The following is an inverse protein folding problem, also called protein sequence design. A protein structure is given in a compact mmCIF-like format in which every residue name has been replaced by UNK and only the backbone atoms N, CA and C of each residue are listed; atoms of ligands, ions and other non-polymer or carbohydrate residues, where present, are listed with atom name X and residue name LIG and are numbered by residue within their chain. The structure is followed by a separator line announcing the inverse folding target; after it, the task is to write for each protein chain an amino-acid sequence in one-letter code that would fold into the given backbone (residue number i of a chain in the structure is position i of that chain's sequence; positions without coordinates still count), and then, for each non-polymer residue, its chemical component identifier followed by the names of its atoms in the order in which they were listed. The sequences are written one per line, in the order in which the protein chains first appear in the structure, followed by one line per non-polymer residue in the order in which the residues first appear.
data_IF_145122286859
#
_entry.id   IF_145122286859
#
_cell.length_a   1.000
_cell.length_b   1.000
_cell.length_c   1.000
_cell.angle_alpha   90.00
_cell.angle_beta   90.00
_cell.angle_gamma   90.00
#
_symmetry.space_group_name_H-M   'P 1'
#
loop_
_entity.id
_entity.type
_entity.pdbx_description
1 polymer ?
#
# COMPACT_ATOMS: atom_id res chain seq x y z
N UNK A 1 -15.59 13.33 -8.70
CA UNK A 1 -14.36 13.53 -8.28
C UNK A 1 -13.53 12.36 -7.54
N UNK A 2 -13.05 11.41 -8.83
CA UNK A 2 -12.72 10.16 -8.71
C UNK A 2 -11.20 10.25 -7.56
N UNK A 3 -11.44 9.49 -6.41
CA UNK A 3 -10.33 8.43 -6.25
C UNK A 3 -8.82 8.42 -6.61
N UNK A 4 -8.39 9.41 -7.66
CA UNK A 4 -6.90 9.19 -7.92
C UNK A 4 -5.85 9.98 -6.79
N UNK A 5 -6.44 10.34 -5.63
CA UNK A 5 -5.70 10.71 -4.81
C UNK A 5 -4.51 9.96 -4.15
N UNK A 6 -5.20 9.07 -3.84
CA UNK A 6 -4.31 7.82 -3.29
C UNK A 6 -4.05 7.12 -3.81
N UNK A 7 -3.93 6.88 -5.02
CA UNK A 7 -3.29 6.13 -6.32
C UNK A 7 -1.81 5.62 -5.77
N UNK A 8 -0.76 6.75 -5.65
CA UNK A 8 0.03 6.51 -4.90
C UNK A 8 0.55 5.71 -4.14
N UNK A 9 -0.62 6.14 -2.74
CA UNK A 9 -0.53 5.61 -1.66
C UNK A 9 -0.55 3.98 -1.44
N UNK A 10 -1.83 4.06 -2.22
CA UNK A 10 -2.19 2.64 -2.29
C UNK A 10 -0.82 1.23 -3.21
N UNK A 11 -0.30 2.17 -4.14
CA UNK A 11 0.79 1.42 -5.03
C UNK A 11 2.10 1.77 -3.72
N UNK A 12 1.98 2.15 -3.14
CA UNK A 12 3.23 2.19 -2.22
C UNK A 12 2.95 1.08 -1.34
N UNK A 13 1.90 1.12 -0.76
CA UNK A 13 1.16 0.19 0.18
C UNK A 13 1.52 -0.99 -0.69
N UNK A 14 0.95 -1.93 -1.57
CA UNK A 14 1.09 -2.67 -2.38
C UNK A 14 2.27 -3.38 -2.39
N UNK A 15 3.39 -2.05 -3.00
CA UNK A 15 4.73 -2.62 -2.77
C UNK A 15 5.33 -3.19 -1.69
N UNK A 16 4.91 -2.15 -0.51
CA UNK A 16 5.13 -2.35 0.55
C UNK A 16 4.86 -4.02 1.22
N UNK A 17 4.14 -4.02 1.28
CA UNK A 17 3.79 -5.16 1.98
C UNK A 17 3.91 -6.64 1.89
N UNK A 18 4.79 -7.05 0.81
CA UNK A 18 5.39 -8.05 0.40
C UNK A 18 6.69 -8.05 1.11
N UNK A 19 7.48 -6.65 0.90
CA UNK A 19 8.88 -6.70 1.51
C UNK A 19 8.69 -6.50 2.64
N UNK A 20 7.48 -5.83 3.77
CA UNK A 20 7.35 -5.87 5.15
C UNK A 20 7.44 -7.14 5.94
N UNK A 21 6.74 -8.37 4.74
CA UNK A 21 6.63 -10.06 5.21
C UNK A 21 8.05 -10.09 4.87
N UNK A 22 9.05 -10.15 3.90
CA UNK A 22 10.30 -10.17 3.83
C UNK A 22 11.12 -10.13 4.85
N UNK A 23 11.10 -9.01 5.62
CA UNK A 23 11.93 -8.22 6.56
C UNK A 23 11.39 -9.05 7.38
N UNK A 24 10.07 -9.24 8.25
CA UNK A 24 10.00 -9.24 9.73
C UNK A 24 8.74 -10.69 9.89
N UNK A 25 8.69 -11.52 9.21
CA UNK A 25 8.53 -12.60 8.85
C UNK A 25 9.68 -14.10 8.67
N UNK A 26 9.53 -14.81 9.71
CA UNK A 26 10.49 -15.85 9.32
C UNK A 26 10.27 -16.87 8.58
N UNK A 27 10.81 -18.10 8.16
CA UNK A 27 10.30 -19.28 7.87
C UNK A 27 8.99 -19.55 7.65
N UNK A 28 8.75 -19.33 8.87
CA UNK A 28 7.24 -20.47 9.20
C UNK A 28 6.22 -19.83 8.81
N UNK A 29 5.94 -18.64 7.99
CA UNK A 29 4.66 -18.20 7.46
C UNK A 29 5.52 -17.92 6.13
N UNK A 30 4.04 -18.22 5.29
CA UNK A 30 3.65 -17.97 3.38
C UNK A 30 2.78 -16.96 3.42
N UNK A 31 3.34 -15.91 2.52
CA UNK A 31 2.80 -14.95 1.94
C UNK A 31 1.55 -15.22 0.69
N UNK A 32 0.56 -15.13 0.25
CA UNK A 32 -0.58 -15.67 -0.47
C UNK A 32 -0.87 -14.46 -1.09
N UNK A 33 -0.78 -13.87 -2.15
CA UNK A 33 -1.49 -13.26 -3.21
C UNK A 33 -2.50 -13.27 -3.96
N UNK A 34 -3.75 -12.84 -3.75
CA UNK A 34 -5.30 -13.24 -4.24
C UNK A 34 -5.34 -12.02 -4.84
N UNK A 35 -5.14 -11.83 -6.28
CA UNK A 35 -5.86 -10.93 -7.09
C UNK A 35 -7.49 -11.23 -8.04
N UNK A 36 -8.14 -10.48 -7.03
CA UNK A 36 -9.40 -9.63 -7.37
C UNK A 36 -10.05 -10.84 -8.97
N UNK A 37 -10.98 -11.56 -9.00
CA UNK A 37 -11.16 -12.32 -10.15
C UNK A 37 -12.16 -11.06 -11.30
N UNK A 38 -12.05 -10.44 -12.15
CA UNK A 38 -13.08 -9.72 -13.00
C UNK A 38 -12.59 -8.37 -13.17
N UNK A 39 -11.31 -7.78 -12.75
CA UNK A 39 -10.29 -6.72 -13.22
C UNK A 39 -10.53 -6.70 -14.44
N UNK A 40 -10.98 -5.91 -15.16
CA UNK A 40 -10.87 -5.22 -16.57
C UNK A 40 -9.60 -4.67 -16.46
N UNK A 41 -8.83 -5.41 -17.64
CA UNK A 41 -7.46 -4.79 -17.62
C UNK A 41 -7.13 -3.46 -17.84
N UNK A 42 -8.49 -2.68 -18.01
CA UNK A 42 -8.54 -1.70 -18.49
C UNK A 42 -8.57 -0.65 -17.06
N UNK A 43 -8.80 -1.14 -16.13
CA UNK A 43 -9.17 -0.40 -14.82
C UNK A 43 -7.90 -0.59 -13.53
N UNK A 44 -7.23 0.42 -12.83
CA UNK A 44 -6.19 0.81 -12.20
C UNK A 44 -5.46 -0.50 -11.68
N UNK A 45 -3.94 -0.47 -11.52
CA UNK A 45 -3.51 -1.11 -11.40
C UNK A 45 -3.39 -2.46 -10.73
N UNK A 46 -3.18 -3.35 -11.43
CA UNK A 46 -3.91 -4.69 -10.29
C UNK A 46 -3.53 -4.99 -8.64
N UNK A 47 -2.30 -3.96 -8.46
CA UNK A 47 -1.58 -4.46 -7.59
C UNK A 47 -2.14 -3.73 -6.18
N UNK A 48 -2.77 -2.63 -6.45
CA UNK A 48 -3.65 -2.23 -5.78
C UNK A 48 -4.62 -2.63 -4.92
N UNK A 49 -5.65 -3.29 -6.16
CA UNK A 49 -6.43 -4.32 -5.91
C UNK A 49 -5.94 -6.19 -4.84
N UNK A 50 -4.96 -6.37 -5.15
CA UNK A 50 -4.38 -7.84 -4.63
C UNK A 50 -4.69 -7.56 -3.09
N UNK A 51 -5.16 -8.66 -2.50
CA UNK A 51 -5.15 -9.05 -1.07
C UNK A 51 -3.89 -9.91 -0.74
N UNK A 52 -3.22 -9.51 0.21
CA UNK A 52 -1.92 -10.41 0.98
C UNK A 52 -2.73 -11.20 1.93
N UNK A 53 -2.47 -12.58 1.91
CA UNK A 53 -2.67 -13.62 2.84
C UNK A 53 -1.41 -14.03 3.59
N UNK A 54 -1.27 -13.81 4.85
CA UNK A 54 -0.35 -14.47 5.69
C UNK A 54 -0.83 -15.58 6.63
N UNK A 55 -0.14 -17.11 6.10
CA UNK A 55 -0.22 -18.20 6.78
C UNK A 55 1.03 -19.17 7.82
N UNK A 56 0.88 -19.30 8.75
CA UNK A 56 1.62 -20.33 9.28
C UNK A 56 1.98 -21.60 8.61
N UNK A 57 3.16 -22.24 9.80
CA UNK A 57 3.35 -23.14 8.88
C UNK A 57 2.11 -24.56 9.10
N UNK A 58 1.06 -24.01 9.92
CA UNK A 58 -0.07 -25.03 9.70
C UNK A 58 -1.03 -24.79 8.82
N UNK A 59 -0.67 -23.49 7.99
CA UNK A 59 -1.38 -23.36 6.86
C UNK A 59 -2.57 -22.57 7.29
N UNK A 60 -2.72 -22.03 8.42
CA UNK A 60 -3.92 -20.95 8.95
C UNK A 60 -3.41 -19.79 9.05
N UNK A 61 -4.55 -19.14 8.22
CA UNK A 61 -4.66 -17.63 7.89
C UNK A 61 -4.48 -16.63 9.08
N UNK A 62 -3.27 -15.95 9.20
CA UNK A 62 -2.72 -15.37 10.55
C UNK A 62 -2.79 -13.87 10.06
N UNK A 63 -3.05 -13.48 8.73
CA UNK A 63 -3.17 -11.90 8.82
C UNK A 63 -4.01 -11.79 7.17
N UNK A 64 -4.35 -10.35 6.94
CA UNK A 64 -4.59 -9.87 5.61
C UNK A 64 -4.31 -8.33 5.90
N UNK A 65 -3.84 -8.36 4.60
CA UNK A 65 -2.94 -6.77 4.01
C UNK A 65 -4.18 -6.41 2.76
N UNK A 66 -5.08 -5.29 2.83
CA UNK A 66 -5.63 -4.48 1.50
C UNK A 66 -4.53 -3.54 1.59
N UNK A 67 -4.33 -3.16 0.20
CA UNK A 67 -3.29 -1.77 -0.23
C UNK A 67 -4.36 -0.67 -0.25
N UNK A 68 -5.71 -0.74 -0.07
CA UNK A 68 -6.45 0.25 0.32
C UNK A 68 -6.33 0.46 1.89
N UNK A 69 -5.89 0.36 2.75
CA UNK A 69 -5.18 0.41 3.96
C UNK A 69 -6.01 0.13 4.93
N UNK A 70 -7.02 -1.18 4.18
CA UNK A 70 -7.12 -2.21 5.41
C UNK A 70 -6.36 -3.04 5.88
N UNK A 71 -5.92 -3.37 6.93
CA UNK A 71 -5.39 -4.24 7.88
C UNK A 71 -5.79 -5.47 8.56
N UNK A 72 -6.07 -6.72 9.02
CA UNK A 72 -6.32 -7.00 9.81
C UNK A 72 -5.57 -8.37 10.22
N UNK A 73 -5.30 -8.41 11.52
CA UNK A 73 -5.06 -9.88 12.27
C UNK A 73 -5.90 -10.79 12.97
N UNK A 74 -5.28 -11.56 12.61
CA UNK A 74 -6.25 -12.89 12.98
C UNK A 74 -5.94 -13.88 14.18
N UNK A 75 -5.03 -13.89 14.29
CA UNK A 75 -4.35 -14.55 15.33
C UNK A 75 -3.20 -13.85 16.46
N UNK A 76 -3.45 -14.12 17.72
CA UNK A 76 -2.93 -13.28 18.36
C UNK A 76 -1.44 -13.44 18.85
N UNK A 77 -1.11 -14.77 18.35
CA UNK A 77 0.60 -14.69 18.50
C UNK A 77 1.26 -13.83 16.89
N UNK A 78 0.52 -14.37 16.14
CA UNK A 78 1.19 -12.86 15.16
C UNK A 78 0.91 -11.30 15.29
N UNK A 79 0.37 -10.88 15.95
CA UNK A 79 -0.14 -9.79 16.44
C UNK A 79 1.65 -8.88 16.77
N UNK A 80 2.57 -9.13 17.31
CA UNK A 80 4.05 -8.47 17.45
C UNK A 80 4.48 -8.37 16.15
N UNK A 81 4.13 -9.44 15.40
CA UNK A 81 4.78 -9.34 13.79
C UNK A 81 3.88 -8.02 13.04
N UNK A 82 2.66 -8.18 12.90
CA UNK A 82 1.81 -7.47 12.49
C UNK A 82 1.77 -6.27 12.79
N UNK A 83 1.92 -6.02 13.56
CA UNK A 83 2.09 -4.80 14.19
C UNK A 83 3.43 -3.91 13.84
N UNK A 84 4.48 -4.50 13.77
CA UNK A 84 5.84 -4.20 12.84
C UNK A 84 5.59 -4.26 11.03
N UNK A 85 5.04 -4.77 10.92
CA UNK A 85 4.21 -4.73 9.33
C UNK A 85 3.73 -3.45 9.13
N UNK A 86 3.03 -3.27 9.50
CA UNK A 86 1.58 -2.27 9.91
C UNK A 86 2.79 -0.94 9.85
N UNK A 87 3.23 -0.70 11.08
CA UNK A 87 3.95 0.47 11.19
C UNK A 87 4.87 0.50 9.84
N UNK A 88 5.76 -0.25 9.18
CA UNK A 88 6.51 -0.10 7.97
C UNK A 88 5.79 0.09 6.79
N UNK A 89 4.45 -0.59 6.76
CA UNK A 89 3.63 -0.03 5.43
C UNK A 89 2.93 1.36 5.60
N UNK A 90 2.75 1.78 6.78
CA UNK A 90 1.93 3.21 6.86
C UNK A 90 3.08 4.04 6.98
N UNK A 91 4.27 3.84 7.17
CA UNK A 91 5.09 4.48 7.12
C UNK A 91 5.83 5.13 6.02
N UNK A 92 5.79 3.76 4.75
CA UNK A 92 6.04 4.47 3.11
C UNK A 92 5.05 4.68 2.62
N UNK A 93 3.37 4.39 3.40
CA UNK A 93 2.50 5.77 2.85
C UNK A 93 2.52 7.05 3.04
N UNK A 94 2.56 7.24 4.31
CA UNK A 94 3.11 8.33 4.58
C UNK A 94 4.08 9.58 3.95
N UNK A 95 5.11 8.28 3.45
CA UNK A 95 6.08 9.19 2.72
C UNK A 95 5.82 9.46 0.65
N UNK A 96 4.86 8.51 0.33
CA UNK A 96 4.73 8.75 -0.90
C UNK A 96 3.53 9.81 -0.64
N UNK A 97 2.41 10.14 0.39
CA UNK A 97 1.85 10.78 0.16
C UNK A 97 3.01 12.01 0.75
N UNK A 98 3.41 12.56 0.91
CA UNK A 98 4.67 13.64 1.05
C UNK A 98 5.39 14.09 -0.17
N UNK A 99 5.15 12.98 -0.91
CA UNK A 99 6.07 13.35 -2.05
C UNK A 99 5.09 13.72 -3.10
N UNK A 100 4.11 13.26 -2.52
CA UNK A 100 2.86 14.02 -3.72
C UNK A 100 2.84 15.09 -3.58
N UNK A 101 2.90 15.27 -2.19
CA UNK A 101 2.07 17.15 -2.03
C UNK A 101 3.22 17.94 -2.07
N UNK A 102 4.14 17.67 -2.25
CA UNK A 102 5.79 18.09 -2.30
C UNK A 102 5.80 18.33 -4.11
N UNK A 103 5.08 17.42 -4.65
CA UNK A 103 5.32 17.54 -6.22
C UNK A 103 3.89 18.64 -6.62
N UNK A 104 2.73 18.41 -6.04
CA UNK A 104 1.51 19.34 -6.36
C UNK A 104 1.88 20.88 -6.38
N UNK A 105 2.61 20.58 -5.18
CA UNK A 105 3.19 22.11 -4.81
C UNK A 105 4.10 23.04 -5.55
N UNK A 106 4.43 21.91 -5.95
CA UNK A 106 6.21 22.49 -7.34
C UNK A 106 5.30 22.91 -8.46
N UNK A 107 4.45 22.20 -8.95
CA UNK A 107 3.48 22.22 -9.87
C UNK A 107 2.42 23.45 -9.85
N UNK A 108 1.90 23.96 -8.60
CA UNK A 108 0.94 25.08 -8.83
C UNK A 108 1.82 25.90 -8.71
N UNK A 109 3.22 26.64 -7.92
CA UNK A 109 4.11 27.40 -8.15
C UNK A 109 4.51 27.54 -9.36
N UNK A 110 4.89 27.07 -10.17
CA UNK A 110 5.17 26.83 -11.76
C UNK A 110 3.93 27.47 -12.66
N UNK A 111 2.81 26.78 -12.48
CA UNK A 111 1.87 27.79 -12.96
C UNK A 111 1.57 29.10 -12.65
N UNK A 112 1.35 29.29 -11.61
CA UNK A 112 1.47 30.87 -10.97
C UNK A 112 2.46 31.75 -11.58
N UNK A 113 3.77 31.02 -12.08
CA UNK A 113 4.54 32.11 -12.41
C UNK A 113 4.43 32.05 -14.02
N UNK A 114 4.43 31.14 -14.63
CA UNK A 114 4.07 31.14 -15.88
C UNK A 114 2.76 32.06 -16.87
N UNK A 115 1.76 32.32 -15.71
CA UNK A 115 0.68 32.95 -15.86
C UNK A 115 0.60 34.35 -15.63
N UNK A 116 1.59 35.17 -14.79
CA UNK A 116 1.85 36.23 -14.26
C UNK A 116 2.63 36.84 -15.16
N UNK A 117 3.21 36.34 -16.11
CA UNK A 117 4.47 36.38 -17.38
C UNK A 117 3.54 37.62 -18.32
N UNK A 118 2.39 37.93 -17.97
CA UNK A 118 1.58 39.10 -18.94
C UNK A 118 1.07 40.43 -18.61
N UNK A 119 1.39 40.50 -17.44
CA UNK A 119 1.02 41.24 -16.67
C UNK A 119 1.85 42.88 -16.77
#
# INVERSE_FOLDING_TARGET
MSDDADYYIHLGMAVRIPMAFEKFCEKNYSLEEQIPEGIDESSEDPRIKTLFHVFNEEKEKVATFNPNGEFQCLKDSFKPIFDRMVDDIEYAAYKAKRAQDDIDKKLAERFDEEFNLDG
#
